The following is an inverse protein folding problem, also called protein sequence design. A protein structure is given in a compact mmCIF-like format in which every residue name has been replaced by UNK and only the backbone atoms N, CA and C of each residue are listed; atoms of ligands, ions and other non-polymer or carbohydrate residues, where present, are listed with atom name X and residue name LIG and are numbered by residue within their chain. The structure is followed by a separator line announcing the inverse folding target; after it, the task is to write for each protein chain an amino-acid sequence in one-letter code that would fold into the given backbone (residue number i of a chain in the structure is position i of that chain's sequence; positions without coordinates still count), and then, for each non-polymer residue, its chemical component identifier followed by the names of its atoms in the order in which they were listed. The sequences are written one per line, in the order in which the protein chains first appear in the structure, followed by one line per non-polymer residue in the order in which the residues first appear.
data_IF_109128803621
#
_entry.id   IF_109128803621
#
_cell.length_a   1.000
_cell.length_b   1.000
_cell.length_c   1.000
_cell.angle_alpha   90.00
_cell.angle_beta   90.00
_cell.angle_gamma   90.00
#
_symmetry.space_group_name_H-M   'P 1'
#
loop_
_entity.id
_entity.type
_entity.pdbx_description
1 polymer ?
#
# COMPACT_ATOMS: atom_id res chain seq x y z
N UNK A 1 33.68 -12.52 37.45
CA UNK A 1 34.37 -13.56 36.35
C UNK A 1 33.21 -14.55 36.12
N UNK A 2 32.12 -14.75 36.80
CA UNK A 2 30.83 -15.83 36.25
C UNK A 2 29.98 -15.24 35.72
N UNK A 3 29.53 -13.97 35.37
CA UNK A 3 28.87 -13.17 34.53
C UNK A 3 28.97 -13.58 33.07
N UNK A 4 29.76 -13.35 32.47
CA UNK A 4 30.87 -13.31 31.37
C UNK A 4 29.85 -14.79 30.78
N UNK A 5 30.55 -16.17 31.57
CA UNK A 5 29.90 -16.99 31.12
C UNK A 5 28.35 -17.19 30.96
N UNK A 6 27.54 -16.54 31.29
CA UNK A 6 25.82 -16.76 31.02
C UNK A 6 25.67 -15.46 29.73
N UNK A 7 26.09 -14.48 29.54
CA UNK A 7 25.93 -13.38 28.75
C UNK A 7 26.97 -14.08 27.34
N UNK A 8 27.82 -14.67 26.88
CA UNK A 8 27.68 -15.34 25.73
C UNK A 8 27.10 -15.77 25.47
N UNK A 9 26.29 -17.72 26.39
CA UNK A 9 25.70 -18.05 25.34
C UNK A 9 24.56 -17.44 25.22
N UNK A 10 23.64 -16.40 26.05
CA UNK A 10 22.51 -15.94 26.03
C UNK A 10 22.39 -14.84 24.58
N UNK A 11 23.37 -14.04 24.39
CA UNK A 11 23.88 -13.44 23.15
C UNK A 11 23.95 -14.07 21.83
N UNK A 12 24.75 -15.55 22.09
CA UNK A 12 24.23 -16.27 20.77
C UNK A 12 23.00 -16.68 20.80
N UNK A 13 22.27 -17.04 21.52
CA UNK A 13 21.09 -17.70 21.39
C UNK A 13 20.21 -16.18 20.96
N UNK A 14 20.11 -15.18 21.24
CA UNK A 14 19.66 -13.93 20.81
C UNK A 14 19.95 -13.73 19.42
N UNK A 15 21.24 -13.56 18.83
CA UNK A 15 21.81 -13.59 17.51
C UNK A 15 21.12 -14.58 16.49
N UNK A 16 21.17 -16.05 17.15
CA UNK A 16 20.89 -17.14 15.84
C UNK A 16 19.07 -16.69 16.08
N UNK A 17 18.52 -16.54 16.85
CA UNK A 17 16.74 -16.18 16.92
C UNK A 17 16.74 -15.09 16.14
N UNK A 18 17.62 -13.88 16.06
CA UNK A 18 17.32 -13.02 15.02
C UNK A 18 17.40 -13.30 13.64
N UNK A 19 18.24 -13.71 13.10
CA UNK A 19 19.12 -14.16 11.93
C UNK A 19 17.72 -15.31 11.46
N UNK A 20 17.40 -16.21 12.81
CA UNK A 20 16.05 -16.77 12.33
C UNK A 20 14.69 -16.19 11.68
N UNK A 21 14.26 -15.28 12.51
CA UNK A 21 13.34 -14.20 12.43
C UNK A 21 13.45 -13.42 11.09
N UNK A 22 14.78 -12.94 10.66
CA UNK A 22 14.84 -12.24 9.69
C UNK A 22 14.77 -12.87 8.52
N UNK A 23 15.44 -14.42 8.21
CA UNK A 23 15.27 -15.30 7.29
C UNK A 23 13.51 -16.19 7.28
N UNK A 24 12.96 -16.07 8.62
CA UNK A 24 11.51 -16.37 8.12
C UNK A 24 10.55 -15.07 7.60
N UNK A 25 11.13 -13.59 8.06
CA UNK A 25 10.09 -12.96 7.45
C UNK A 25 10.53 -12.60 5.74
N UNK A 26 11.81 -12.68 5.51
CA UNK A 26 12.38 -12.33 3.92
C UNK A 26 11.47 -13.54 3.14
N UNK A 27 11.47 -14.80 3.65
CA UNK A 27 10.74 -15.96 2.99
C UNK A 27 9.21 -15.81 3.19
N UNK A 28 8.76 -14.85 3.88
CA UNK A 28 7.17 -15.01 4.61
C UNK A 28 6.56 -13.95 3.07
N UNK A 29 7.35 -13.51 2.66
CA UNK A 29 6.79 -12.91 0.77
C UNK A 29 5.82 -11.82 1.37
N UNK A 30 6.91 -10.79 2.09
CA UNK A 30 5.89 -9.02 2.55
C UNK A 30 6.18 -8.46 1.48
N UNK A 31 7.12 -8.96 0.94
CA UNK A 31 7.41 -7.48 -0.38
C UNK A 31 6.76 -8.15 -1.61
N UNK A 32 5.58 -9.02 -1.40
CA UNK A 32 5.16 -9.21 -2.54
C UNK A 32 3.76 -8.09 -3.06
N UNK A 33 3.54 -6.94 -1.61
CA UNK A 33 2.57 -7.01 -1.79
C UNK A 33 2.86 -5.55 -1.72
N UNK A 34 4.04 -4.83 -1.94
CA UNK A 34 4.22 -3.58 -2.33
C UNK A 34 4.07 -3.17 -3.53
N UNK A 35 3.69 -3.85 -4.39
CA UNK A 35 3.02 -3.51 -6.18
C UNK A 35 1.90 -3.15 -6.27
N UNK A 36 1.27 -3.29 -5.27
CA UNK A 36 -0.69 -3.20 -5.33
C UNK A 36 -0.95 -1.66 -5.53
N UNK A 37 -0.38 -0.83 -5.02
CA UNK A 37 -0.99 0.68 -4.78
C UNK A 37 -0.21 1.53 -6.35
N UNK A 38 0.56 0.99 -6.71
CA UNK A 38 1.20 1.94 -7.97
C UNK A 38 0.03 1.55 -9.01
N UNK A 39 -0.54 0.53 -9.32
CA UNK A 39 -1.76 0.16 -9.92
C UNK A 39 -3.21 0.31 -10.29
N UNK A 40 -3.38 0.79 -8.83
CA UNK A 40 -4.66 1.53 -8.68
C UNK A 40 -5.05 2.98 -9.38
N UNK A 41 -3.67 3.50 -8.96
CA UNK A 41 -3.85 5.38 -9.31
C UNK A 41 -3.80 5.32 -10.78
N UNK A 42 -3.10 4.60 -11.97
CA UNK A 42 -2.92 5.08 -13.12
C UNK A 42 -4.39 4.34 -13.91
N UNK A 43 -4.92 3.57 -13.03
CA UNK A 43 -5.81 2.57 -13.86
C UNK A 43 -7.72 2.67 -13.54
N UNK A 44 -7.71 3.72 -12.39
CA UNK A 44 -8.98 3.68 -11.94
C UNK A 44 -10.17 4.32 -13.30
N UNK A 45 -9.76 3.99 -14.58
CA UNK A 45 -10.65 4.63 -15.66
C UNK A 45 -11.81 3.69 -15.77
N UNK A 46 -11.74 2.55 -15.55
CA UNK A 46 -12.23 1.22 -15.68
C UNK A 46 -13.65 1.01 -14.49
N UNK A 47 -13.51 1.86 -13.27
CA UNK A 47 -14.76 2.01 -12.73
C UNK A 47 -16.46 2.45 -13.17
N UNK A 48 -17.06 1.34 -13.41
CA UNK A 48 -17.89 1.92 -14.16
C UNK A 48 -19.20 3.14 -12.70
N UNK A 49 -18.57 3.14 -11.40
CA UNK A 49 -19.03 4.26 -10.84
C UNK A 49 -18.59 5.62 -10.81
N UNK A 50 -17.22 5.83 -11.61
CA UNK A 50 -16.98 7.22 -12.15
C UNK A 50 -17.57 7.40 -13.76
N UNK A 51 -18.34 7.15 -13.66
CA UNK A 51 -19.16 7.36 -15.21
C UNK A 51 -20.09 8.20 -14.76
N UNK A 52 -20.58 7.67 -13.68
CA UNK A 52 -22.16 8.58 -13.01
C UNK A 52 -21.91 10.14 -12.71
N UNK A 53 -20.38 9.71 -12.03
CA UNK A 53 -19.73 11.67 -12.07
C UNK A 53 -19.50 12.46 -13.36
N UNK A 54 -18.86 12.21 -14.20
CA UNK A 54 -19.03 12.47 -15.92
C UNK A 54 -19.87 12.69 -16.26
N UNK A 55 -20.98 12.01 -16.01
CA UNK A 55 -22.54 12.11 -17.03
C UNK A 55 -23.16 13.42 -15.95
N UNK A 56 -22.78 13.39 -14.98
CA UNK A 56 -23.47 14.98 -13.85
C UNK A 56 -22.46 16.08 -14.64
N UNK A 57 -21.36 15.81 -14.93
CA UNK A 57 -20.57 17.09 -15.00
C UNK A 57 -20.89 17.94 -16.88
N UNK A 58 -21.06 17.14 -17.56
CA UNK A 58 -21.37 17.28 -18.62
C UNK A 58 -22.92 18.13 -19.04
N UNK A 59 -23.77 17.09 -17.63
CA UNK A 59 -25.34 17.69 -17.74
C UNK A 59 -25.61 19.29 -16.95
N UNK A 60 -24.45 19.79 -15.91
CA UNK A 60 -24.66 20.92 -15.45
C UNK A 60 -23.77 21.88 -16.41
N UNK A 61 -22.95 21.12 -17.37
CA UNK A 61 -22.18 22.41 -18.16
C UNK A 61 -23.09 22.60 -19.21
N UNK A 62 -23.84 22.00 -19.90
CA UNK A 62 -25.23 22.15 -20.56
C UNK A 62 -25.93 23.19 -20.35
N UNK A 63 -26.28 22.93 -19.21
CA UNK A 63 -28.05 23.81 -18.79
C UNK A 63 -27.27 25.30 -18.62
N UNK A 64 -25.76 25.56 -18.63
CA UNK A 64 -25.46 27.32 -18.48
C UNK A 64 -25.35 27.68 -20.04
N UNK A 65 -25.09 27.09 -20.64
CA UNK A 65 -25.10 27.74 -22.45
C UNK A 65 -27.01 28.24 -22.88
N UNK A 66 -28.02 27.73 -21.98
CA UNK A 66 -29.46 28.02 -22.22
C UNK A 66 -29.94 29.01 -21.53
N UNK A 67 -28.98 29.90 -21.26
CA UNK A 67 -29.94 31.19 -20.64
C UNK A 67 -29.26 32.44 -21.43
N UNK A 68 -30.67 32.76 -22.21
CA UNK A 68 -30.67 34.03 -23.01
C UNK A 68 -30.27 34.96 -21.99
N UNK A 69 -29.52 35.80 -22.63
CA UNK A 69 -29.00 36.77 -22.63
C UNK A 69 -29.75 37.76 -22.85
N UNK A 70 -30.04 38.35 -21.66
CA UNK A 70 -31.08 39.54 -21.35
C UNK A 70 -30.83 40.99 -21.04
#
# INVERSE_FOLDING_TARGET
MAALYYMIPVAVIVVGLAIWLFFWAVNSGQYDDLDSPAHSILFDDDDPNHKAGVEKADQDAGKDQDKPSA
#
